data_IF_376162903185
#
_entry.id   IF_376162903185
#
_cell.length_a   1.000
_cell.length_b   1.000
_cell.length_c   1.000
_cell.angle_alpha   90.00
_cell.angle_beta   90.00
_cell.angle_gamma   90.00
#
_symmetry.space_group_name_H-M   'P 1'
#
loop_
_entity.id
_entity.type
_entity.pdbx_description
1 polymer ?
#
# COMPACT_ATOMS: atom_id res chain seq x y z
N UNK A 1 -31.95 -17.09 -10.31
CA UNK A 1 -31.49 -15.59 -10.72
C UNK A 1 -30.15 -15.67 -11.03
N UNK A 2 -29.83 -15.79 -12.75
CA UNK A 2 -28.27 -16.11 -13.16
C UNK A 2 -27.09 -14.48 -12.35
N UNK A 3 -26.62 -14.86 -11.98
CA UNK A 3 -25.84 -13.52 -11.70
C UNK A 3 -24.17 -13.28 -12.83
N UNK A 4 -24.70 -12.28 -12.86
CA UNK A 4 -24.28 -11.48 -14.34
C UNK A 4 -22.62 -11.41 -13.78
N UNK A 5 -22.02 -12.26 -14.92
CA UNK A 5 -20.82 -12.33 -15.26
C UNK A 5 -19.98 -11.40 -14.55
N UNK A 6 -19.64 -10.46 -15.01
CA UNK A 6 -19.74 -9.02 -15.04
C UNK A 6 -19.53 -8.54 -13.81
N UNK A 7 -20.93 -8.82 -12.76
CA UNK A 7 -20.96 -8.26 -11.44
C UNK A 7 -20.45 -9.04 -10.62
N UNK A 8 -20.24 -10.74 -10.87
CA UNK A 8 -18.86 -11.41 -10.42
C UNK A 8 -17.81 -11.07 -10.11
N UNK A 9 -17.29 -10.51 -11.64
CA UNK A 9 -16.26 -10.07 -11.92
C UNK A 9 -15.27 -9.00 -11.10
N UNK A 10 -16.64 -8.02 -11.00
CA UNK A 10 -16.58 -6.66 -10.03
C UNK A 10 -16.78 -7.21 -8.52
N UNK A 11 -17.47 -8.11 -8.35
CA UNK A 11 -17.21 -8.39 -6.67
C UNK A 11 -15.73 -8.75 -6.15
N UNK A 12 -15.32 -9.80 -7.39
CA UNK A 12 -14.22 -10.53 -6.93
C UNK A 12 -12.82 -9.30 -7.00
N UNK A 13 -12.79 -8.36 -7.89
CA UNK A 13 -12.05 -7.67 -7.86
C UNK A 13 -11.79 -6.76 -6.47
N UNK A 14 -12.96 -6.31 -6.73
CA UNK A 14 -13.45 -5.26 -4.78
C UNK A 14 -13.23 -5.99 -3.88
N UNK A 15 -13.25 -7.42 -3.73
CA UNK A 15 -12.73 -8.08 -2.39
C UNK A 15 -11.12 -7.98 -2.70
N UNK A 16 -10.46 -8.50 -3.60
CA UNK A 16 -9.23 -8.16 -3.78
C UNK A 16 -8.40 -7.48 -3.55
N UNK A 17 -9.57 -5.75 -4.03
CA UNK A 17 -8.71 -4.93 -3.46
C UNK A 17 -8.79 -4.34 -2.11
N UNK A 18 -9.40 -4.82 -1.32
CA UNK A 18 -10.14 -4.75 0.23
C UNK A 18 -8.77 -5.48 0.81
N UNK A 19 -8.27 -6.49 0.08
CA UNK A 19 -7.21 -7.59 0.68
C UNK A 19 -5.93 -6.58 0.55
N UNK A 20 -5.83 -6.09 -0.55
CA UNK A 20 -4.66 -5.48 -0.54
C UNK A 20 -4.03 -4.05 0.17
N UNK A 21 -5.17 -3.42 0.43
CA UNK A 21 -5.38 -2.58 1.24
C UNK A 21 -5.20 -2.90 2.43
N UNK A 22 -5.29 -4.17 3.03
CA UNK A 22 -4.99 -4.42 4.10
C UNK A 22 -4.09 -4.60 4.49
N UNK A 23 -3.01 -5.13 3.59
CA UNK A 23 -2.06 -5.55 3.45
C UNK A 23 -1.05 -4.44 3.73
N UNK A 24 -1.31 -3.29 2.69
CA UNK A 24 -0.57 -1.79 2.31
C UNK A 24 -0.53 -1.40 3.90
N UNK A 25 -1.99 -1.11 4.70
CA UNK A 25 -1.68 -0.52 6.07
C UNK A 25 -0.87 -1.74 6.94
N UNK A 26 -0.73 -2.84 6.98
CA UNK A 26 0.21 -3.43 7.63
C UNK A 26 1.60 -3.68 7.23
N UNK A 27 1.98 -3.45 6.04
CA UNK A 27 3.36 -3.06 5.54
C UNK A 27 3.68 -1.66 6.19
N UNK A 28 2.74 -0.50 6.02
CA UNK A 28 3.21 0.52 6.42
C UNK A 28 3.42 0.53 7.88
N UNK A 29 3.07 0.16 8.91
CA UNK A 29 3.09 -0.18 10.62
C UNK A 29 4.32 -1.08 10.53
N UNK A 30 4.37 -2.06 9.78
CA UNK A 30 5.46 -2.64 10.13
C UNK A 30 6.87 -1.98 9.84
N UNK A 31 7.02 -1.28 8.67
CA UNK A 31 7.85 -0.83 8.20
C UNK A 31 8.48 0.71 9.17
N UNK A 32 7.13 1.20 9.05
CA UNK A 32 7.33 2.69 10.78
C UNK A 32 7.96 1.70 11.91
N UNK A 33 7.32 0.40 12.38
CA UNK A 33 7.92 -0.40 13.74
C UNK A 33 9.60 -0.54 13.44
N UNK A 34 9.83 -0.81 12.18
CA UNK A 34 11.37 -1.42 11.47
C UNK A 34 12.22 0.15 11.94
N UNK A 35 12.08 1.32 11.03
CA UNK A 35 12.64 2.14 11.54
C UNK A 35 12.61 2.83 12.77
N UNK A 36 11.88 2.72 13.80
CA UNK A 36 11.89 3.56 15.38
C UNK A 36 12.89 2.68 15.82
N UNK A 37 13.28 1.38 15.53
CA UNK A 37 14.15 0.85 16.30
C UNK A 37 15.98 0.77 15.42
N UNK A 38 15.88 1.34 14.49
CA UNK A 38 17.09 1.67 13.31
C UNK A 38 17.64 2.59 13.53
N UNK A 39 19.28 2.38 14.30
CA UNK A 39 20.46 3.29 13.69
C UNK A 39 19.88 4.11 12.80
N UNK A 40 20.45 5.52 12.80
CA UNK A 40 20.62 5.89 11.76
C UNK A 40 21.48 5.64 10.36
N UNK A 41 22.34 5.18 10.81
CA UNK A 41 23.22 4.16 9.69
C UNK A 41 22.65 3.62 9.03
N UNK A 42 21.75 2.64 9.96
CA UNK A 42 20.99 1.51 9.05
C UNK A 42 19.82 2.13 8.47
N UNK A 43 19.18 3.31 8.37
CA UNK A 43 18.59 3.69 7.64
C UNK A 43 18.98 4.83 6.64
N UNK A 44 20.09 4.99 6.68
CA UNK A 44 20.65 5.42 5.20
C UNK A 44 21.26 3.66 4.46
N UNK A 45 21.32 3.24 4.89
CA UNK A 45 21.78 1.90 4.22
C UNK A 45 20.38 1.28 3.44
N UNK A 46 19.57 1.01 4.17
CA UNK A 46 18.38 0.86 3.93
C UNK A 46 17.82 2.04 2.70
N UNK A 47 17.55 3.04 2.76
CA UNK A 47 17.42 4.10 1.50
C UNK A 47 18.49 3.50 0.50
N UNK A 48 19.39 3.48 0.62
CA UNK A 48 20.31 3.04 -0.50
C UNK A 48 20.50 2.22 -1.28
N UNK A 49 19.51 1.04 -0.11
CA UNK A 49 19.11 -0.28 -1.34
C UNK A 49 17.66 -0.52 -1.96
N UNK A 50 16.66 0.64 -1.19
CA UNK A 50 15.54 0.95 -1.95
C UNK A 50 15.98 1.71 -3.23
N UNK A 51 17.04 2.99 -3.31
CA UNK A 51 17.36 3.23 -4.42
C UNK A 51 18.06 2.61 -5.34
N UNK A 52 19.13 1.93 -5.11
CA UNK A 52 19.48 0.21 -5.82
C UNK A 52 18.37 0.07 -6.49
N UNK A 53 17.55 -1.00 -5.87
CA UNK A 53 16.46 -1.78 -6.30
C UNK A 53 15.03 -0.60 -7.25
N UNK A 54 15.24 0.68 -6.94
CA UNK A 54 14.24 1.39 -7.94
C UNK A 54 13.04 1.87 -7.19
N UNK A 55 13.40 1.26 -6.00
CA UNK A 55 12.05 1.41 -5.18
C UNK A 55 12.06 3.09 -4.23
N UNK A 56 12.60 3.89 -4.37
CA UNK A 56 13.06 5.01 -3.67
C UNK A 56 11.57 5.87 -3.73
N UNK A 57 11.52 6.91 -2.81
CA UNK A 57 10.91 7.64 -3.44
C UNK A 57 11.21 9.31 -2.61
N UNK A 58 9.95 10.07 -1.86
CA UNK A 58 10.77 10.95 -1.41
C UNK A 58 11.55 10.59 -0.25
N UNK A 59 11.11 9.98 0.56
CA UNK A 59 12.30 9.40 1.78
C UNK A 59 12.38 7.61 1.85
N UNK A 60 13.68 7.69 2.54
CA UNK A 60 14.01 6.35 2.85
C UNK A 60 13.18 5.00 2.87
N UNK A 61 11.60 5.34 3.30
CA UNK A 61 11.17 4.26 3.27
C UNK A 61 9.50 4.71 2.61
N UNK A 62 9.61 5.53 1.73
CA UNK A 62 7.85 6.17 0.66
C UNK A 62 7.02 5.93 1.83
N UNK A 63 7.15 6.51 2.88
CA UNK A 63 5.82 6.51 3.47
C UNK A 63 4.86 7.77 3.32
N UNK A 64 5.44 8.73 2.75
CA UNK A 64 4.47 9.73 2.02
C UNK A 64 3.37 9.06 1.28
N UNK A 65 4.01 7.96 0.39
CA UNK A 65 3.43 7.71 -0.97
C UNK A 65 1.98 6.55 -0.26
N UNK A 66 2.66 5.75 0.66
CA UNK A 66 1.86 4.77 1.01
C UNK A 66 0.51 5.48 1.75
N UNK A 67 0.96 6.64 2.56
CA UNK A 67 0.04 7.58 3.46
C UNK A 67 -0.99 8.23 2.35
N UNK A 68 -0.71 8.67 1.48
CA UNK A 68 -1.44 9.11 0.38
C UNK A 68 -2.37 8.08 -0.34
N UNK A 69 -2.16 6.87 -0.65
CA UNK A 69 -2.37 5.97 -1.11
C UNK A 69 -3.44 5.25 -0.01
N UNK A 70 -3.11 5.14 1.22
CA UNK A 70 -4.41 5.41 2.08
C UNK A 70 -4.94 6.09 2.44
N UNK A 71 -5.12 7.55 2.53
CA UNK A 71 -5.92 8.66 2.51
C UNK A 71 -7.00 8.49 1.39
N UNK A 72 -6.77 7.63 0.47
CA UNK A 72 -7.82 8.07 -1.29
C UNK A 72 -9.30 7.49 -0.75
N UNK A 73 -9.93 8.17 -0.70
CA UNK A 73 -11.31 8.03 -0.02
C UNK A 73 -11.62 6.28 -0.62
N UNK A 74 -12.51 5.79 -0.71
CA UNK A 74 -13.08 4.02 -1.28
C UNK A 74 -14.16 4.83 -2.03
N UNK A 75 -13.28 4.79 -3.71
CA UNK A 75 -14.16 4.96 -4.52
C UNK A 75 -15.51 4.37 -4.18
N UNK A 76 -16.84 4.59 -4.23
CA UNK A 76 -17.93 3.87 -4.15
C UNK A 76 -18.22 3.87 -5.66
N UNK A 77 -18.56 3.08 -6.23
CA UNK A 77 -18.75 2.82 -7.68
C UNK A 77 -20.50 2.77 -7.66
N UNK A 78 -21.23 3.44 -7.81
CA UNK A 78 -22.68 2.80 -7.66
C UNK A 78 -23.60 4.14 -7.16
N UNK A 79 -23.83 5.22 -7.83
CA UNK A 79 -25.15 6.13 -7.69
C UNK A 79 -25.12 6.92 -8.92
N UNK A 80 -25.75 6.54 -10.11
CA UNK A 80 -26.66 6.58 -11.18
C UNK A 80 -27.68 5.88 -11.32
#
# INVERSE_FOLDING_TARGET
MSIDPTELEIATLQAEKGLLIYELRAAHQIIRNALSVMTTEQQVAWAQMNARDGVDGEGATRAAERDALLARPRMVIGSA
#
